data_IF_815061198813
#
_entry.id   IF_815061198813
#
_cell.length_a   1.000
_cell.length_b   1.000
_cell.length_c   1.000
_cell.angle_alpha   90.00
_cell.angle_beta   90.00
_cell.angle_gamma   90.00
#
_symmetry.space_group_name_H-M   'P 1'
#
loop_
_entity.id
_entity.type
_entity.pdbx_description
1 polymer ?
#
# COMPACT_ATOMS: atom_id res chain seq x y z
N UNK A 1 -13.72 8.57 -10.26
CA UNK A 1 -12.43 7.89 -8.79
C UNK A 1 -12.20 6.77 -9.50
N UNK A 2 -11.14 5.89 -9.06
CA UNK A 2 -10.71 4.71 -9.42
C UNK A 2 -10.01 4.22 -7.87
N UNK A 3 -10.53 2.47 -7.48
CA UNK A 3 -10.07 2.46 -6.26
C UNK A 3 -8.79 3.14 -5.99
N UNK A 4 -7.23 3.18 -6.75
CA UNK A 4 -6.08 4.06 -6.63
C UNK A 4 -6.30 5.23 -5.46
N UNK A 5 -7.32 5.97 -6.25
CA UNK A 5 -6.99 7.60 -5.87
C UNK A 5 -7.92 7.71 -4.48
N UNK A 6 -8.68 6.70 -4.27
CA UNK A 6 -9.10 6.50 -2.64
C UNK A 6 -8.34 5.91 -1.56
N UNK A 7 -7.83 4.81 -2.17
CA UNK A 7 -7.05 3.99 -1.57
C UNK A 7 -5.57 5.27 -1.43
N UNK A 8 -4.78 6.30 -2.11
CA UNK A 8 -3.84 7.01 -1.96
C UNK A 8 -4.20 8.14 -1.02
N UNK A 9 -5.36 8.08 -0.71
CA UNK A 9 -6.15 9.63 0.26
C UNK A 9 -6.05 9.05 1.48
N UNK A 10 -6.74 7.52 1.60
CA UNK A 10 -6.97 7.04 3.22
C UNK A 10 -5.06 6.36 3.68
N UNK A 11 -4.11 5.98 2.38
CA UNK A 11 -3.10 6.07 2.70
C UNK A 11 -2.06 7.12 3.46
N UNK A 12 -2.51 8.08 2.95
CA UNK A 12 -1.66 9.69 3.46
C UNK A 12 -2.11 10.79 4.59
N UNK A 13 -3.37 9.49 5.36
CA UNK A 13 -4.23 9.94 6.74
C UNK A 13 -3.30 9.67 7.40
N UNK A 14 -2.58 10.35 8.29
CA UNK A 14 -1.56 9.86 8.99
C UNK A 14 -2.57 9.31 10.53
N UNK A 15 -4.36 9.01 10.82
CA UNK A 15 -4.51 8.38 11.84
C UNK A 15 -4.41 6.85 10.91
N UNK A 16 -4.84 6.63 10.19
CA UNK A 16 -5.62 5.99 9.36
C UNK A 16 -4.06 5.00 8.58
N UNK A 17 -3.61 5.48 7.78
CA UNK A 17 -2.21 4.90 6.77
C UNK A 17 -1.30 3.93 7.19
N UNK A 18 -1.53 3.82 8.67
CA UNK A 18 -0.58 3.46 9.43
C UNK A 18 -1.22 1.66 10.10
N UNK A 19 -2.62 2.29 9.55
CA UNK A 19 -3.56 0.68 9.94
C UNK A 19 -2.99 -0.38 8.79
N UNK A 20 -2.25 -1.83 9.77
CA UNK A 20 -1.83 -2.84 9.18
C UNK A 20 -2.67 -3.23 8.08
N UNK A 21 -4.15 -3.43 8.00
CA UNK A 21 -5.67 -3.77 7.58
C UNK A 21 -5.07 -3.31 6.13
N UNK A 22 -5.36 -1.61 6.28
CA UNK A 22 -5.32 -1.37 5.00
C UNK A 22 -3.63 -1.02 4.26
N UNK A 23 -2.91 -0.94 4.60
CA UNK A 23 -1.66 -1.22 4.15
C UNK A 23 -1.68 -2.88 3.77
N UNK A 24 -2.25 -3.90 3.95
CA UNK A 24 -2.20 -5.20 3.33
C UNK A 24 -3.35 -5.23 2.09
N UNK A 25 -4.24 -4.49 2.17
CA UNK A 25 -5.19 -4.38 1.24
C UNK A 25 -4.62 -3.16 -0.15
N UNK A 26 -3.70 -2.39 0.31
CA UNK A 26 -2.93 -1.51 -0.61
C UNK A 26 -2.37 -2.28 -1.13
N UNK A 27 -1.28 -3.08 -0.50
CA UNK A 27 -0.71 -4.16 -0.97
C UNK A 27 -1.29 -5.07 -1.95
N UNK A 28 -2.07 -5.61 -2.04
CA UNK A 28 -3.14 -6.39 -2.34
C UNK A 28 -3.47 -6.03 -4.27
N UNK A 29 -4.08 -4.68 -3.72
CA UNK A 29 -4.57 -3.90 -4.98
C UNK A 29 -3.33 -3.75 -5.60
N UNK A 30 -2.37 -3.15 -5.82
CA UNK A 30 -1.36 -2.96 -6.13
C UNK A 30 -0.72 -4.00 -7.27
N UNK A 31 -0.58 -5.24 -6.39
CA UNK A 31 0.00 -6.47 -6.91
C UNK A 31 -1.28 -6.90 -8.05
N UNK A 32 -2.37 -6.58 -7.88
CA UNK A 32 -3.55 -6.85 -8.86
C UNK A 32 -3.29 -5.82 -10.13
N UNK A 33 -2.83 -4.77 -9.85
CA UNK A 33 -2.62 -3.86 -10.90
C UNK A 33 -1.20 -3.55 -11.46
N UNK A 34 -0.19 -4.98 -11.00
CA UNK A 34 1.09 -5.20 -11.44
C UNK A 34 1.98 -4.17 -11.04
N UNK A 35 1.81 -3.01 -10.15
CA UNK A 35 2.45 -2.14 -9.63
C UNK A 35 3.66 -3.10 -8.20
N UNK A 36 4.06 -3.59 -8.76
CA UNK A 36 5.06 -4.25 -7.35
C UNK A 36 5.64 -3.89 -6.93
N UNK A 37 6.30 -2.48 -7.10
CA UNK A 37 6.73 -1.28 -5.85
C UNK A 37 6.01 -0.63 -4.98
N UNK A 38 4.65 -0.37 -5.67
CA UNK A 38 4.15 -0.08 -4.27
C UNK A 38 3.25 -1.17 -3.70
N UNK A 39 3.13 -2.24 -4.36
CA UNK A 39 2.80 -3.33 -3.82
C UNK A 39 3.61 -3.75 -2.57
N UNK A 40 5.06 -3.82 -3.03
CA UNK A 40 6.17 -4.37 -1.76
C UNK A 40 6.36 -3.04 -0.66
N UNK A 41 5.90 -1.85 -1.31
CA UNK A 41 5.81 -0.41 -0.07
C UNK A 41 5.26 -0.77 1.26
N UNK A 42 3.68 -1.17 0.70
CA UNK A 42 2.83 -1.31 1.96
C UNK A 42 2.59 -3.19 2.28
N UNK A 43 3.30 -3.78 2.06
CA UNK A 43 3.48 -5.11 2.21
C UNK A 43 4.63 -5.80 2.92
N UNK A 44 6.01 -4.90 2.59
CA UNK A 44 7.06 -5.06 3.61
C UNK A 44 6.92 -4.57 5.12
N UNK A 45 6.78 -4.88 6.35
CA UNK A 45 6.92 -4.29 7.48
C UNK A 45 7.93 -4.05 8.04
N UNK A 46 9.12 -4.69 7.13
CA UNK A 46 10.72 -5.06 8.49
C UNK A 46 11.75 -5.11 7.99
N UNK A 47 12.48 -5.24 6.44
CA UNK A 47 13.43 -5.94 5.56
C UNK A 47 13.90 -5.02 4.63
N UNK A 48 15.09 -3.95 5.00
CA UNK A 48 16.07 -3.93 4.07
C UNK A 48 16.14 -4.43 2.90
N UNK A 49 15.14 -3.86 1.60
CA UNK A 49 14.82 -4.77 0.43
C UNK A 49 16.20 -4.04 -0.51
N UNK A 50 17.64 -4.46 -0.36
CA UNK A 50 18.76 -4.14 -1.45
C UNK A 50 17.79 -4.46 -3.05
N UNK A 51 17.45 -3.41 -3.76
CA UNK A 51 16.85 -4.10 -4.92
C UNK A 51 17.94 -3.39 -6.12
#
# INVERSE_FOLDING_TARGET
>A
ESAISSLQEWLNDSVTGNNLVLRLTAGTIYMHEQDYNEALKHTNLGGTMEL
#
